data_IF_056556537225
#
_entry.id   IF_056556537225
#
_cell.length_a   1.000
_cell.length_b   1.000
_cell.length_c   1.000
_cell.angle_alpha   90.00
_cell.angle_beta   90.00
_cell.angle_gamma   90.00
#
_symmetry.space_group_name_H-M   'P 1'
#
loop_
_entity.id
_entity.type
_entity.pdbx_description
1 polymer ?
#
# COMPACT_ATOMS: atom_id res chain seq x y z
N UNK A 1 38.37 16.44 50.36
CA UNK A 1 36.61 16.41 50.39
C UNK A 1 36.09 16.70 49.01
N UNK A 2 35.74 16.52 48.24
CA UNK A 2 34.49 17.07 47.69
C UNK A 2 33.93 16.17 47.02
N UNK A 3 32.67 15.12 47.90
CA UNK A 3 32.14 14.01 47.74
C UNK A 3 30.54 14.61 46.34
N UNK A 4 30.31 14.30 45.39
CA UNK A 4 29.54 14.74 43.81
C UNK A 4 28.90 13.79 44.23
N UNK A 5 27.26 13.79 44.61
CA UNK A 5 26.18 13.11 44.17
C UNK A 5 25.62 13.01 43.24
N UNK A 6 25.61 11.92 42.29
CA UNK A 6 25.23 11.64 41.04
C UNK A 6 23.58 11.26 41.69
N UNK A 7 22.78 12.17 40.40
CA UNK A 7 21.67 12.06 41.01
C UNK A 7 21.39 10.10 40.62
N UNK A 8 20.35 9.45 41.22
CA UNK A 8 19.66 8.63 40.70
C UNK A 8 18.84 8.36 39.51
N UNK A 9 19.27 7.77 38.30
CA UNK A 9 18.56 8.28 37.13
C UNK A 9 17.25 6.98 37.16
N UNK A 10 16.09 7.31 37.49
CA UNK A 10 14.79 6.76 37.46
C UNK A 10 14.77 5.74 36.04
N UNK A 11 15.01 4.57 36.09
CA UNK A 11 14.69 3.85 35.27
C UNK A 11 13.20 3.30 35.36
N UNK A 12 12.30 4.11 34.86
CA UNK A 12 11.02 3.97 34.33
C UNK A 12 10.98 2.92 33.32
N UNK A 13 11.18 1.33 33.93
CA UNK A 13 10.36 0.44 32.83
C UNK A 13 8.93 0.76 32.84
N UNK A 14 8.94 1.12 31.26
CA UNK A 14 7.78 1.65 30.70
C UNK A 14 7.00 -0.13 30.46
N UNK A 15 6.17 -0.50 31.42
CA UNK A 15 5.43 -1.92 31.12
C UNK A 15 4.63 -2.12 29.42
N UNK A 16 5.63 -2.61 29.04
CA UNK A 16 5.13 -2.34 27.22
C UNK A 16 3.54 -3.38 27.71
N UNK A 17 2.81 -2.67 27.05
CA UNK A 17 1.01 -2.62 26.84
C UNK A 17 1.31 -4.21 26.37
N UNK A 18 1.41 -5.08 26.38
CA UNK A 18 0.77 -6.55 25.92
C UNK A 18 -0.15 -6.17 25.12
N UNK A 19 -0.26 -5.73 24.46
CA UNK A 19 -1.92 -5.63 23.35
C UNK A 19 -2.25 -6.37 22.95
N UNK A 20 -3.55 -6.39 23.30
CA UNK A 20 -4.42 -7.36 22.52
C UNK A 20 -4.58 -7.13 21.09
N UNK A 21 -3.81 -7.45 19.87
CA UNK A 21 -3.77 -7.44 18.68
C UNK A 21 -5.06 -7.51 18.18
N UNK A 22 -4.95 -6.32 17.03
CA UNK A 22 -5.97 -5.31 16.36
C UNK A 22 -7.27 -6.84 16.40
N UNK A 23 -8.22 -6.44 16.66
CA UNK A 23 -9.65 -6.67 16.62
C UNK A 23 -10.48 -6.23 15.72
N UNK A 24 -10.44 -7.20 13.88
CA UNK A 24 -11.15 -6.79 13.40
C UNK A 24 -12.75 -7.18 14.17
N UNK A 25 -13.88 -6.19 14.00
CA UNK A 25 -15.21 -6.19 14.21
C UNK A 25 -16.03 -7.34 13.38
N UNK A 26 -15.92 -8.62 13.62
CA UNK A 26 -16.75 -9.89 12.52
C UNK A 26 -18.02 -9.14 11.91
N UNK A 27 -18.99 -8.40 13.42
CA UNK A 27 -20.01 -7.74 12.92
C UNK A 27 -20.47 -6.69 12.35
N UNK A 28 -19.14 -6.24 12.01
CA UNK A 28 -19.11 -5.39 10.82
C UNK A 28 -17.78 -5.09 9.86
N UNK A 29 -17.83 -6.08 9.15
CA UNK A 29 -17.28 -6.58 8.19
C UNK A 29 -17.64 -5.31 7.27
N UNK A 30 -15.94 -4.42 7.08
CA UNK A 30 -16.14 -3.58 5.83
C UNK A 30 -17.07 -4.04 4.37
N UNK A 31 -18.02 -3.43 4.62
CA UNK A 31 -19.43 -3.78 3.69
C UNK A 31 -18.72 -3.61 1.86
N UNK A 32 -18.79 -4.59 1.46
CA UNK A 32 -18.49 -5.00 0.26
C UNK A 32 -17.14 -5.70 -0.27
N UNK A 33 -17.01 -6.67 -0.73
CA UNK A 33 -15.44 -7.13 -0.20
C UNK A 33 -15.06 -8.27 -0.86
N UNK A 34 -14.00 -8.85 -2.03
CA UNK A 34 -13.70 -10.06 -2.14
C UNK A 34 -12.86 -10.64 -0.53
N UNK A 35 -12.61 -11.77 -0.86
CA UNK A 35 -11.72 -12.22 0.32
C UNK A 35 -10.29 -11.83 0.24
N UNK A 36 -9.68 -11.46 -0.77
CA UNK A 36 -8.61 -10.41 -0.73
C UNK A 36 -8.58 -8.75 -0.50
N UNK A 37 -9.72 -8.08 -0.65
CA UNK A 37 -9.92 -6.84 -0.28
C UNK A 37 -10.23 -6.68 1.10
N UNK A 38 -10.57 -7.96 1.71
CA UNK A 38 -10.57 -8.04 3.25
C UNK A 38 -9.43 -8.21 3.87
N UNK A 39 -8.83 -8.82 3.03
CA UNK A 39 -7.30 -9.74 3.64
C UNK A 39 -6.68 -7.81 3.42
N UNK A 40 -6.32 -7.31 2.67
CA UNK A 40 -5.62 -5.67 2.22
C UNK A 40 -6.30 -5.10 3.39
N UNK A 41 -7.33 -4.88 3.57
CA UNK A 41 -7.69 -4.14 4.78
C UNK A 41 -7.68 -4.28 6.42
N UNK A 42 -7.34 -5.46 6.39
CA UNK A 42 -7.02 -6.00 7.76
C UNK A 42 -5.47 -5.78 7.88
N UNK A 43 -4.49 -6.11 6.46
CA UNK A 43 -3.06 -5.94 6.49
C UNK A 43 -2.74 -4.07 6.83
N UNK A 44 -3.92 -3.30 5.73
CA UNK A 44 -3.36 -1.88 6.62
C UNK A 44 -4.24 -1.40 7.69
N UNK A 45 -4.88 -1.74 8.33
CA UNK A 45 -5.07 -1.48 9.90
C UNK A 45 -4.20 -2.56 10.66
N UNK A 46 -3.15 -3.39 10.37
CA UNK A 46 -2.56 -3.66 11.12
C UNK A 46 -1.29 -2.65 11.04
N UNK A 47 -0.60 -2.53 9.70
CA UNK A 47 0.56 -1.54 9.12
C UNK A 47 0.26 -0.27 9.94
N UNK A 48 -0.84 0.40 9.65
CA UNK A 48 -1.14 1.77 10.68
C UNK A 48 -1.26 1.53 12.03
N UNK A 49 -1.50 -0.04 12.74
CA UNK A 49 -0.99 0.58 13.85
C UNK A 49 0.82 0.10 14.39
N UNK A 50 2.11 -0.07 13.45
CA UNK A 50 2.72 -0.01 13.48
C UNK A 50 3.30 -1.90 13.50
N UNK A 51 2.04 -2.83 13.09
CA UNK A 51 2.28 -4.16 13.01
C UNK A 51 3.19 -4.75 11.42
N UNK A 52 3.61 -3.86 11.10
CA UNK A 52 4.25 -3.72 9.93
C UNK A 52 4.87 -5.30 9.56
N UNK A 53 5.79 -5.92 10.60
CA UNK A 53 6.49 -7.31 10.38
C UNK A 53 4.94 -8.57 9.77
N UNK A 54 3.69 -8.06 10.88
CA UNK A 54 2.60 -9.32 10.51
C UNK A 54 1.65 -8.73 9.11
N UNK A 55 1.70 -7.39 8.79
CA UNK A 55 1.22 -7.29 8.05
C UNK A 55 1.99 -7.41 6.13
N UNK A 56 3.13 -7.36 6.25
CA UNK A 56 3.97 -7.25 4.96
C UNK A 56 3.65 -8.68 4.51
N UNK A 57 3.67 -9.79 4.89
CA UNK A 57 3.55 -11.34 4.02
C UNK A 57 2.06 -10.87 3.28
N UNK A 58 1.30 -10.54 3.90
CA UNK A 58 -0.18 -10.42 3.21
C UNK A 58 0.11 -9.18 2.44
N UNK A 59 0.71 -8.30 2.30
CA UNK A 59 0.67 -6.80 0.94
C UNK A 59 1.61 -7.83 0.08
N UNK A 60 2.32 -8.81 0.26
CA UNK A 60 3.34 -9.46 -0.56
C UNK A 60 2.64 -10.61 -1.46
N UNK A 61 1.51 -11.14 -0.83
CA UNK A 61 0.93 -11.99 -1.26
C UNK A 61 -0.32 -11.52 -2.30
N UNK A 62 -0.84 -10.70 -1.66
CA UNK A 62 -1.78 -9.64 -2.25
C UNK A 62 -1.19 -8.99 -3.74
N UNK A 63 0.07 -9.06 -3.75
CA UNK A 63 0.84 -8.17 -4.52
C UNK A 63 1.14 -9.24 -5.92
N UNK A 64 1.10 -10.20 -5.26
CA UNK A 64 1.56 -11.61 -6.33
C UNK A 64 0.14 -11.60 -6.99
N UNK A 65 -0.83 -11.44 -7.08
CA UNK A 65 -1.89 -11.64 -7.83
C UNK A 65 -1.91 -10.60 -8.87
N UNK A 66 -0.68 -9.93 -9.40
CA UNK A 66 -0.98 -8.29 -10.31
C UNK A 66 -1.60 -7.54 -10.31
N UNK A 67 -2.30 -7.28 -11.75
CA UNK A 67 -3.35 -6.04 -11.89
C UNK A 67 -4.54 -5.90 -10.83
N UNK A 68 -4.07 -4.43 -10.73
CA UNK A 68 -5.02 -4.29 -9.01
C UNK A 68 -4.51 -3.96 -7.94
N UNK A 69 -3.35 -4.83 -7.69
CA UNK A 69 -2.86 -4.71 -6.19
C UNK A 69 -1.29 -3.98 -6.13
N UNK A 70 -0.85 -2.71 -7.37
CA UNK A 70 0.29 -2.15 -6.79
C UNK A 70 0.03 -1.34 -5.79
N UNK A 71 -0.84 -1.19 -5.32
CA UNK A 71 -1.16 -0.14 -4.07
C UNK A 71 -0.76 -1.66 -2.44
N UNK A 72 -0.62 -2.51 -2.51
CA UNK A 72 -0.46 -3.68 -2.11
C UNK A 72 1.16 -4.06 -2.02
N UNK A 73 1.79 -3.82 -3.15
CA UNK A 73 2.89 -3.99 -3.45
C UNK A 73 4.09 -2.53 -3.01
N UNK A 74 3.21 -1.43 -3.02
CA UNK A 74 3.55 -0.38 -2.34
C UNK A 74 3.64 -0.40 -1.08
N UNK A 75 2.59 -0.64 -0.12
CA UNK A 75 2.23 -1.02 1.10
C UNK A 75 3.93 -1.86 1.56
N UNK A 76 3.78 -2.96 1.20
CA UNK A 76 4.99 -4.09 1.30
C UNK A 76 5.86 -3.48 1.19
N UNK A 77 6.24 -2.77 0.10
CA UNK A 77 7.19 -1.60 0.57
C UNK A 77 7.82 -0.11 1.83
N UNK A 78 6.64 -0.01 2.02
CA UNK A 78 6.52 0.59 3.12
C UNK A 78 6.78 0.05 4.29
N UNK A 79 6.37 -0.81 4.31
CA UNK A 79 6.33 -2.11 5.58
C UNK A 79 7.53 -2.27 5.84
N UNK A 80 8.18 -2.76 4.89
CA UNK A 80 9.98 -3.43 4.79
C UNK A 80 10.65 -2.89 6.03
N UNK A 81 11.06 -1.02 6.02
CA UNK A 81 12.14 -1.11 7.06
C UNK A 81 11.41 -1.55 8.22
N UNK A 82 10.61 -0.95 8.75
CA UNK A 82 9.64 -1.68 10.26
C UNK A 82 9.71 -2.53 10.42
N UNK A 83 9.54 -3.66 9.38
CA UNK A 83 9.21 -5.07 9.74
C UNK A 83 10.43 -5.90 10.44
N UNK A 84 11.33 -5.51 9.01
CA UNK A 84 13.05 -5.83 8.96
C UNK A 84 13.64 -5.12 10.65
N UNK A 85 13.31 -4.29 11.16
CA UNK A 85 13.51 -3.70 12.45
C UNK A 85 13.04 -4.63 13.51
N UNK A 86 11.68 -4.77 13.35
CA UNK A 86 10.63 -5.96 13.87
C UNK A 86 11.36 -7.28 14.18
N UNK A 87 11.84 -7.94 13.18
CA UNK A 87 11.92 -9.40 12.67
C UNK A 87 12.54 -9.97 14.07
N UNK A 88 11.74 -11.38 14.16
CA UNK A 88 12.58 -12.42 14.85
C UNK A 88 12.67 -13.48 14.22
N UNK A 89 13.56 -14.27 14.29
CA UNK A 89 13.27 -15.58 14.02
C UNK A 89 12.04 -16.05 14.11
N UNK A 90 11.54 -16.86 13.35
CA UNK A 90 10.28 -18.05 13.86
C UNK A 90 10.74 -19.13 14.42
N UNK A 91 10.13 -19.18 15.41
CA UNK A 91 10.71 -20.62 16.30
C UNK A 91 10.23 -21.67 15.37
N UNK A 92 11.12 -22.55 14.97
CA UNK A 92 10.93 -23.81 14.14
C UNK A 92 10.02 -24.36 14.63
N UNK A 93 9.13 -24.42 15.77
CA UNK A 93 8.52 -25.52 16.53
C UNK A 93 6.86 -24.68 16.49
N UNK A 94 7.13 -23.24 15.84
CA UNK A 94 5.64 -22.60 15.93
C UNK A 94 4.63 -22.80 14.67
N UNK A 95 5.30 -23.46 13.56
CA UNK A 95 4.73 -24.05 12.48
C UNK A 95 3.82 -25.07 12.86
N UNK A 96 4.09 -25.95 13.83
CA UNK A 96 3.48 -26.75 14.01
C UNK A 96 2.13 -26.72 14.75
N UNK A 97 1.52 -25.89 15.47
CA UNK A 97 0.56 -25.42 16.49
C UNK A 97 -0.68 -25.15 15.69
N UNK A 98 -0.93 -26.29 15.23
CA UNK A 98 -2.62 -26.53 14.28
C UNK A 98 -3.42 -25.10 14.03
N UNK A 99 -3.93 -25.53 12.58
CA UNK A 99 -4.84 -24.38 12.19
C UNK A 99 -5.94 -24.67 13.48
N UNK A 100 -6.62 -23.61 13.90
CA UNK A 100 -7.86 -23.25 14.22
C UNK A 100 -8.92 -23.65 13.91
N UNK A 101 -9.28 -24.88 13.76
CA UNK A 101 -10.69 -25.64 13.33
C UNK A 101 -11.64 -25.86 14.48
N UNK A 102 -11.66 -24.38 15.28
CA UNK A 102 -12.54 -23.87 16.47
C UNK A 102 -13.89 -23.16 15.18
N UNK A 103 -15.34 -23.51 15.84
CA UNK A 103 -16.11 -22.33 15.65
C UNK A 103 -15.89 -21.22 15.35
N UNK A 104 -15.21 -20.47 15.34
CA UNK A 104 -14.52 -19.13 15.37
C UNK A 104 -13.30 -18.91 14.30
N UNK A 105 -12.95 -18.86 13.43
CA UNK A 105 -12.24 -18.17 12.86
C UNK A 105 -12.10 -16.99 12.98
N UNK A 106 -10.33 -16.91 13.92
CA UNK A 106 -9.50 -15.71 13.66
C UNK A 106 -8.87 -16.05 12.10
N UNK A 107 -8.93 -14.86 11.28
CA UNK A 107 -7.90 -15.07 10.15
C UNK A 107 -6.58 -14.70 11.03
N UNK A 108 -6.02 -15.41 11.19
CA UNK A 108 -4.21 -15.64 11.69
C UNK A 108 -3.51 -15.32 10.14
N UNK A 109 -3.34 -14.02 11.00
CA UNK A 109 -1.91 -13.90 9.41
C UNK A 109 -0.43 -13.97 9.88
N UNK A 110 -0.18 -14.96 10.55
CA UNK A 110 1.08 -15.46 10.46
C UNK A 110 1.21 -16.18 9.73
N UNK A 111 1.64 -15.89 8.25
CA UNK A 111 2.55 -16.04 7.48
C UNK A 111 4.13 -16.45 7.62
N UNK A 112 4.63 -17.30 7.29
CA UNK A 112 6.07 -17.80 7.40
C UNK A 112 6.49 -17.88 5.77
N UNK A 113 6.71 -16.75 4.83
CA UNK A 113 7.29 -16.51 3.68
C UNK A 113 9.00 -16.82 3.97
N UNK A 114 9.12 -17.22 1.93
CA UNK A 114 10.72 -17.30 2.37
C UNK A 114 11.74 -16.27 2.44
N UNK A 115 11.10 -15.08 2.02
CA UNK A 115 11.66 -13.84 2.46
C UNK A 115 11.85 -13.10 3.64
N UNK A 116 10.91 -14.13 4.96
CA UNK A 116 11.18 -13.14 6.09
C UNK A 116 12.73 -14.40 6.40
N UNK A 117 13.60 -14.93 6.20
CA UNK A 117 14.52 -15.43 6.24
C UNK A 117 15.84 -14.88 7.28
N UNK A 118 15.46 -13.66 7.48
CA UNK A 118 16.24 -12.20 7.74
C UNK A 118 16.12 -10.88 7.79
N UNK A 119 15.94 -10.05 8.41
CA UNK A 119 15.79 -8.61 8.32
C UNK A 119 16.51 -8.25 7.05
N UNK A 120 17.36 -8.51 6.50
CA UNK A 120 18.01 -7.67 4.50
C UNK A 120 16.76 -8.55 3.90
N UNK A 121 16.94 -9.61 4.03
CA UNK A 121 15.55 -10.22 3.14
C UNK A 121 14.20 -9.53 2.98
N UNK A 122 13.75 -9.11 3.87
CA UNK A 122 12.96 -8.34 4.36
C UNK A 122 12.62 -6.98 3.38
N UNK A 123 14.02 -6.38 3.94
CA UNK A 123 14.26 -4.84 2.97
C UNK A 123 14.38 -5.07 1.95
N UNK A 124 15.09 -6.13 1.17
CA UNK A 124 15.37 -6.29 -0.21
C UNK A 124 13.71 -6.65 -0.37
N UNK A 125 12.78 -7.59 -0.67
CA UNK A 125 11.37 -8.09 -0.42
C UNK A 125 10.98 -6.43 -0.97
N UNK A 126 10.58 -6.16 0.45
CA UNK A 126 9.84 -4.58 0.45
C UNK A 126 10.96 -3.65 -1.19
N UNK A 127 11.71 -3.30 -1.30
CA UNK A 127 11.97 -2.24 -2.32
C UNK A 127 11.61 -3.51 -3.63
N UNK A 128 11.99 -4.00 -3.68
CA UNK A 128 11.49 -5.32 -4.64
C UNK A 128 10.27 -5.08 -4.92
N UNK A 129 9.07 -4.68 -4.01
CA UNK A 129 7.66 -4.93 -4.38
C UNK A 129 7.47 -3.36 -5.04
N UNK A 130 8.30 -2.24 -4.23
CA UNK A 130 8.08 -0.89 -4.48
C UNK A 130 8.91 -0.38 -5.95
N UNK A 131 9.47 -1.25 -6.26
CA UNK A 131 9.97 -1.33 -7.81
C UNK A 131 9.21 -1.72 -8.89
N UNK A 132 8.39 -2.77 -8.22
CA UNK A 132 7.39 -3.33 -9.07
C UNK A 132 6.35 -2.51 -9.49
N UNK A 133 6.02 -1.72 -8.24
CA UNK A 133 4.74 -0.66 -8.34
C UNK A 133 5.25 0.41 -8.69
N UNK A 134 6.48 0.75 -8.64
CA UNK A 134 6.89 2.02 -9.41
C UNK A 134 6.96 2.02 -11.51
N UNK A 135 7.69 0.82 -11.58
CA UNK A 135 7.52 -0.19 -13.15
C UNK A 135 6.32 0.22 -13.46
N UNK A 136 5.24 0.07 -12.95
CA UNK A 136 3.82 0.33 -13.22
C UNK A 136 2.81 1.46 -13.34
N UNK A 137 4.48 2.31 -12.88
CA UNK A 137 4.13 3.98 -13.42
C UNK A 137 3.02 4.36 -12.36
N UNK A 138 2.68 3.73 -10.90
CA UNK A 138 2.43 4.02 -10.27
C UNK A 138 3.14 5.72 -9.45
N UNK A 139 2.25 6.96 -9.31
CA UNK A 139 3.70 7.98 -8.82
C UNK A 139 4.11 8.08 -7.41
N UNK A 140 3.22 7.64 -6.40
CA UNK A 140 3.32 7.22 -4.99
C UNK A 140 4.30 6.67 -5.16
N UNK A 141 4.39 5.41 -5.48
CA UNK A 141 5.54 4.20 -5.63
C UNK A 141 6.65 4.78 -5.63
N UNK A 142 7.01 5.53 -7.21
CA UNK A 142 7.99 6.23 -7.45
C UNK A 142 8.85 7.14 -6.89
N UNK A 143 7.58 8.18 -5.46
CA UNK A 143 8.20 9.08 -4.94
C UNK A 143 8.75 8.55 -3.44
N UNK A 144 8.42 7.31 -3.08
CA UNK A 144 8.57 6.85 -1.91
C UNK A 144 9.89 5.91 -2.10
N UNK A 145 9.98 5.26 -3.77
CA UNK A 145 11.31 4.40 -3.92
C UNK A 145 12.42 5.10 -3.78
N UNK A 146 12.09 6.37 -4.67
CA UNK A 146 13.08 7.31 -4.94
C UNK A 146 13.45 8.26 -3.33
N UNK A 147 12.79 8.17 -2.08
CA UNK A 147 13.00 8.17 -0.70
C UNK A 147 13.84 7.17 0.13
N UNK A 148 13.51 6.16 -0.26
CA UNK A 148 14.29 4.92 -0.29
C UNK A 148 15.41 4.60 -0.19
N UNK A 149 15.63 5.23 -1.81
CA UNK A 149 17.31 4.78 -2.06
C UNK A 149 17.88 5.60 -1.75
N UNK A 150 17.90 7.22 -1.48
CA UNK A 150 18.35 8.10 -0.90
C UNK A 150 18.48 8.14 0.27
N UNK A 151 17.47 7.60 1.32
CA UNK A 151 17.82 7.24 2.32
C UNK A 151 19.27 6.42 2.40
N UNK A 152 18.95 5.26 1.60
CA UNK A 152 20.04 3.79 1.83
C UNK A 152 21.54 4.14 1.09
N UNK A 153 21.75 5.63 0.74
CA UNK A 153 22.77 6.30 0.56
C UNK A 153 23.50 6.06 -1.07
N UNK A 154 24.84 7.19 -0.99
CA UNK A 154 25.74 7.42 -2.18
C UNK A 154 25.62 5.94 -2.84
N UNK A 155 25.58 4.72 -2.91
CA UNK A 155 25.12 3.83 -3.90
C UNK A 155 24.11 3.79 -4.69
N UNK A 156 23.10 4.24 -4.18
CA UNK A 156 21.89 4.40 -4.81
C UNK A 156 21.21 5.38 -5.34
N UNK A 157 22.22 6.69 -4.94
CA UNK A 157 21.84 7.95 -5.66
C UNK A 157 21.11 8.07 -7.40
N UNK A 158 22.23 6.87 -8.14
CA UNK A 158 22.19 7.01 -9.51
C UNK A 158 20.73 6.36 -10.09
N UNK A 159 20.27 5.19 -9.56
CA UNK A 159 19.29 4.82 -9.42
C UNK A 159 18.17 5.68 -8.97
N UNK A 160 17.88 6.28 -7.64
CA UNK A 160 17.07 7.12 -7.07
C UNK A 160 16.79 8.33 -8.39
N UNK A 161 18.07 8.69 -8.84
CA UNK A 161 17.80 9.94 -9.76
C UNK A 161 17.22 9.52 -11.37
N UNK A 162 17.53 8.29 -11.49
CA UNK A 162 16.88 7.72 -12.76
C UNK A 162 15.37 7.59 -12.59
N UNK A 163 14.74 7.23 -10.94
CA UNK A 163 13.35 7.21 -10.72
C UNK A 163 12.85 8.66 -10.67
N UNK A 164 13.57 9.37 -10.78
CA UNK A 164 13.09 11.05 -10.34
C UNK A 164 12.95 11.27 -11.59
N UNK A 165 13.32 11.31 -12.52
CA UNK A 165 13.47 11.57 -14.31
C UNK A 165 12.33 10.87 -14.83
N UNK A 166 12.04 9.43 -14.26
CA UNK A 166 10.65 8.76 -14.55
C UNK A 166 9.77 9.20 -13.98
N UNK A 167 9.71 9.66 -12.76
CA UNK A 167 7.92 10.07 -11.67
C UNK A 167 7.76 11.63 -12.76
N UNK A 168 9.43 12.01 -12.84
CA UNK A 168 8.75 13.86 -13.40
C UNK A 168 8.06 13.27 -15.21
N UNK A 169 8.52 12.48 -15.51
CA UNK A 169 7.49 12.50 -17.07
C UNK A 169 6.43 11.75 -17.12
N UNK A 170 6.25 11.15 -15.71
CA UNK A 170 5.14 10.54 -16.02
C UNK A 170 3.39 11.23 -15.55
N UNK A 171 2.59 10.45 -16.61
CA UNK A 171 1.65 11.92 -16.92
C UNK A 171 0.32 11.54 -15.53
N UNK A 172 0.92 10.34 -14.93
CA UNK A 172 -0.55 9.90 -13.91
C UNK A 172 -0.19 10.63 -13.00
N UNK A 173 1.13 11.39 -12.41
CA UNK A 173 1.87 12.10 -11.52
C UNK A 173 0.76 13.32 -11.33
N UNK A 174 0.16 14.09 -12.47
CA UNK A 174 -0.57 14.90 -12.21
C UNK A 174 -2.25 14.97 -11.30
N UNK A 175 -2.54 13.54 -11.57
CA UNK A 175 -3.44 13.13 -10.99
C UNK A 175 -3.51 12.45 -9.60
N UNK A 176 -2.42 11.40 -9.33
CA UNK A 176 -1.97 10.71 -8.13
C UNK A 176 -1.21 11.46 -7.01
N UNK A 177 -0.21 11.94 -7.99
CA UNK A 177 1.20 11.96 -7.26
C UNK A 177 1.32 13.53 -6.69
N UNK A 178 0.99 14.67 -7.03
CA UNK A 178 0.98 15.93 -6.81
C UNK A 178 3.00 16.34 -7.05
N UNK A 179 3.01 17.18 -5.99
CA UNK A 179 4.64 17.24 -5.42
C UNK A 179 4.78 16.20 -4.34
N UNK A 180 4.49 14.74 -4.29
CA UNK A 180 4.88 14.04 -3.00
C UNK A 180 6.54 13.69 -2.76
N UNK A 181 7.23 14.05 -3.75
CA UNK A 181 8.47 14.64 -3.76
C UNK A 181 9.40 15.48 -3.13
N UNK A 182 9.86 15.52 -2.09
CA UNK A 182 10.43 16.87 -0.61
C UNK A 182 11.05 17.89 -1.81
N UNK A 183 11.26 18.85 -1.76
CA UNK A 183 12.03 19.94 -2.43
C UNK A 183 13.42 19.29 -2.38
N UNK A 184 14.61 19.51 -1.07
CA UNK A 184 15.50 19.02 -0.82
C UNK A 184 15.80 17.86 -1.19
N UNK A 185 14.98 16.91 -1.51
CA UNK A 185 15.69 15.59 -2.55
C UNK A 185 15.73 15.43 -3.70
N UNK A 186 15.19 16.31 -4.34
CA UNK A 186 15.03 17.43 -5.44
C UNK A 186 16.37 17.77 -5.43
N UNK A 187 17.00 18.31 -4.66
CA UNK A 187 18.48 19.31 -4.75
C UNK A 187 19.72 18.24 -4.26
N UNK A 188 19.72 17.38 -4.05
CA UNK A 188 20.48 16.41 -3.46
C UNK A 188 20.36 15.54 -4.82
N UNK A 189 19.39 15.44 -5.27
CA UNK A 189 19.76 14.04 -6.86
C UNK A 189 20.44 15.16 -8.01
N UNK A 190 20.10 17.04 -7.95
CA UNK A 190 20.21 17.64 -8.72
C UNK A 190 21.50 17.13 -9.20
N UNK A 191 23.00 17.20 -8.40
CA UNK A 191 24.46 17.10 -9.29
C UNK A 191 24.43 15.29 -10.05
N UNK A 192 23.63 14.64 -9.80
CA UNK A 192 23.75 13.40 -9.78
C UNK A 192 23.15 12.76 -11.44
N UNK A 193 24.22 12.33 -12.28
CA UNK A 193 24.14 11.95 -13.60
C UNK A 193 23.65 10.97 -13.70
N UNK A 194 22.63 10.90 -14.59
CA UNK A 194 21.81 9.48 -15.08
C UNK A 194 21.19 9.55 -16.47
N UNK A 195 21.61 8.11 -16.93
CA UNK A 195 20.80 8.00 -18.30
C UNK A 195 19.65 8.80 -18.32
N UNK A 196 19.24 9.24 -18.88
CA UNK A 196 17.55 9.70 -19.83
C UNK A 196 17.29 8.52 -20.79
N UNK A 197 16.40 7.39 -20.65
CA UNK A 197 15.94 6.29 -20.99
C UNK A 197 13.94 6.92 -21.57
N UNK A 198 14.13 6.78 -22.61
CA UNK A 198 12.53 6.62 -22.51
C UNK A 198 11.88 5.90 -22.26
N UNK A 199 11.52 6.37 -20.84
CA UNK A 199 10.62 5.11 -20.31
C UNK A 199 8.62 5.19 -20.20
N UNK A 200 8.30 4.26 -20.35
CA UNK A 200 7.16 3.47 -20.25
C UNK A 200 6.80 2.56 -19.55
N UNK A 201 5.42 2.88 -18.87
CA UNK A 201 5.17 2.09 -17.44
C UNK A 201 4.89 0.58 -18.16
N UNK A 202 5.01 -0.18 -17.46
CA UNK A 202 5.12 -1.94 -17.82
C UNK A 202 4.00 -2.10 -16.93
N UNK A 203 3.07 -2.99 -17.56
CA UNK A 203 1.80 -3.34 -17.18
C UNK A 203 1.83 -4.52 -15.32
N UNK A 204 1.49 -4.25 -14.20
CA UNK A 204 1.74 -4.91 -13.28
C UNK A 204 1.27 -6.75 -13.29
N UNK A 205 2.33 -6.96 -13.49
CA UNK A 205 2.24 -8.15 -13.73
C UNK A 205 2.11 -9.46 -12.29
N UNK A 206 1.21 -10.42 -12.60
CA UNK A 206 0.68 -11.35 -11.37
C UNK A 206 2.00 -11.89 -11.45
N UNK A 207 3.04 -12.53 -10.27
CA UNK A 207 3.58 -13.55 -9.73
C UNK A 207 3.28 -15.07 -9.29
N UNK A 208 3.95 -16.22 -9.92
CA UNK A 208 3.67 -16.93 -9.08
C UNK A 208 5.17 -17.08 -7.34
N UNK A 209 4.70 -16.48 -6.65
CA UNK A 209 5.35 -17.06 -5.94
C UNK A 209 6.12 -18.33 -4.63
N UNK A 210 5.41 -19.25 -5.45
CA UNK A 210 4.98 -20.67 -5.42
C UNK A 210 5.62 -20.84 -3.24
N UNK A 211 4.31 -20.16 -2.64
CA UNK A 211 4.27 -19.76 -1.29
C UNK A 211 2.27 -20.97 -1.09
N UNK A 212 2.37 -21.81 -0.85
CA UNK A 212 1.23 -22.43 -0.25
C UNK A 212 0.51 -21.62 0.80
N UNK A 213 0.81 -20.61 1.03
CA UNK A 213 0.43 -19.99 2.38
C UNK A 213 -0.21 -19.27 2.29
N UNK A 214 0.12 -17.97 0.65
CA UNK A 214 -0.02 -17.22 0.07
C UNK A 214 -1.71 -17.75 -0.95
N UNK A 215 -1.60 -18.63 -1.31
CA UNK A 215 -2.88 -19.44 -1.96
C UNK A 215 -3.78 -19.91 -1.17
N UNK A 216 -3.71 -20.48 0.42
CA UNK A 216 -4.09 -20.57 1.63
C UNK A 216 -5.03 -19.47 2.24
N UNK A 217 -3.90 -17.95 2.39
CA UNK A 217 -4.79 -16.83 2.74
C UNK A 217 -5.67 -16.23 1.62
N UNK A 218 -5.68 -16.34 0.82
CA UNK A 218 -6.16 -15.46 -0.77
C UNK A 218 -7.57 -16.70 -1.31
N UNK A 219 -7.44 -17.99 -0.58
CA UNK A 219 -8.31 -18.65 -0.85
C UNK A 219 -8.19 -18.78 -2.65
N UNK A 220 -7.07 -19.03 -2.90
CA UNK A 220 -6.54 -19.51 -4.60
C UNK A 220 -6.27 -20.99 -4.28
N UNK A 221 -6.91 -22.03 -5.65
CA UNK A 221 -7.23 -22.98 -5.49
C UNK A 221 -6.53 -23.56 -6.85
N UNK A 222 -5.11 -23.72 -6.68
CA UNK A 222 -4.21 -24.19 -7.75
C UNK A 222 -4.86 -25.58 -8.40
N UNK A 223 -4.94 -26.26 -8.00
CA UNK A 223 -6.22 -27.35 -8.51
C UNK A 223 -7.50 -27.49 -9.59
N UNK A 224 -7.72 -26.77 -9.71
CA UNK A 224 -8.82 -26.16 -10.66
C UNK A 224 -8.61 -25.74 -12.02
N UNK A 225 -8.55 -26.49 -12.91
CA UNK A 225 -8.11 -26.68 -14.44
C UNK A 225 -8.87 -25.51 -14.46
N UNK A 226 -8.74 -24.43 -15.02
CA UNK A 226 -9.52 -23.35 -15.88
C UNK A 226 -9.84 -22.24 -14.72
N UNK A 227 -9.35 -22.20 -13.42
CA UNK A 227 -9.15 -20.68 -12.49
C UNK A 227 -8.69 -19.74 -13.12
N UNK A 228 -8.94 -19.26 -14.55
CA UNK A 228 -8.20 -17.99 -14.77
C UNK A 228 -9.11 -17.26 -14.34
N UNK A 229 -8.23 -16.51 -12.80
CA UNK A 229 -8.83 -15.16 -12.45
C UNK A 229 -9.60 -14.05 -13.61
N UNK A 230 -10.66 -13.77 -12.98
CA UNK A 230 -11.34 -12.98 -14.25
C UNK A 230 -10.43 -11.79 -13.96
N UNK A 231 -10.17 -11.27 -15.19
CA UNK A 231 -9.59 -10.30 -15.35
C UNK A 231 -10.49 -8.91 -14.46
N UNK A 232 -9.60 -8.13 -13.73
CA UNK A 232 -10.35 -7.21 -12.86
C UNK A 232 -10.39 -6.00 -13.85
N UNK A 233 -11.52 -6.02 -14.28
CA UNK A 233 -11.61 -4.15 -14.76
C UNK A 233 -11.31 -3.32 -14.32
N UNK A 234 -9.82 -2.81 -14.47
CA UNK A 234 -9.47 -1.34 -14.37
C UNK A 234 -10.64 -0.54 -13.87
N UNK A 235 -10.84 -0.08 -12.43
CA UNK A 235 -11.35 1.06 -12.64
C UNK A 235 -10.72 2.40 -12.22
N UNK A 236 -9.86 2.21 -12.97
CA UNK A 236 -8.48 3.10 -13.08
C UNK A 236 -8.82 4.68 -12.51
N UNK A 237 -10.24 5.23 -12.54
CA UNK A 237 -10.80 6.16 -11.58
C UNK A 237 -10.52 7.53 -12.80
N UNK A 238 -10.28 6.86 -13.97
CA UNK A 238 -10.50 7.65 -15.39
C UNK A 238 -11.66 8.22 -16.01
N UNK A 239 -12.20 7.08 -16.15
CA UNK A 239 -13.69 6.82 -16.77
C UNK A 239 -14.63 7.31 -16.49
N UNK A 240 -15.03 7.62 -15.22
CA UNK A 240 -16.10 8.08 -14.49
C UNK A 240 -16.08 9.72 -14.14
N UNK A 241 -15.31 10.21 -15.05
CA UNK A 241 -15.32 11.36 -14.65
C UNK A 241 -15.49 12.38 -16.15
N UNK A 242 -16.56 11.73 -16.75
CA UNK A 242 -17.38 12.51 -17.71
C UNK A 242 -18.10 13.14 -16.97
N UNK A 243 -18.06 14.64 -16.95
CA UNK A 243 -19.14 15.51 -16.50
C UNK A 243 -19.93 15.41 -16.93
N UNK A 244 -20.98 14.79 -15.72
CA UNK A 244 -22.33 14.78 -16.42
C UNK A 244 -23.03 16.18 -17.48
N UNK A 245 -22.90 15.83 -18.85
CA UNK A 245 -23.47 16.83 -19.58
C UNK A 245 -24.83 17.20 -19.12
N UNK A 246 -24.64 18.57 -19.15
CA UNK A 246 -26.01 19.85 -18.42
C UNK A 246 -27.33 18.99 -18.99
N UNK A 247 -27.96 18.69 -18.67
CA UNK A 247 -29.25 18.49 -18.77
C UNK A 247 -29.64 20.06 -18.81
N UNK A 248 -29.89 20.54 -20.00
CA UNK A 248 -30.58 21.74 -20.60
C UNK A 248 -31.97 21.50 -20.36
N UNK A 249 -31.95 22.02 -19.08
CA UNK A 249 -33.39 22.86 -18.34
C UNK A 249 -33.66 23.39 -19.37
N UNK A 250 -34.53 23.58 -20.66
CA UNK A 250 -35.51 24.19 -21.00
C UNK A 250 -35.84 25.38 -20.46
N UNK A 251 -36.06 26.97 -20.72
CA UNK A 251 -36.63 27.77 -19.75
C UNK A 251 -37.86 27.42 -20.18
N UNK A 252 -38.94 26.99 -19.71
CA UNK A 252 -40.23 26.78 -19.70
C UNK A 252 -40.71 28.11 -19.20
N UNK A 253 -41.77 28.91 -20.47
CA UNK A 253 -43.12 29.70 -19.79
C UNK A 253 -42.94 30.76 -19.39
N UNK A 254 -43.05 31.74 -20.27
CA UNK A 254 -43.70 33.57 -20.05
C UNK A 254 -44.61 33.25 -18.76
N UNK A 255 -44.66 33.88 -17.89
CA UNK A 255 -46.36 34.36 -16.81
C UNK A 255 -46.47 35.29 -17.18
N UNK A 256 -47.52 35.73 -18.32
CA UNK A 256 -47.90 36.82 -18.61
C UNK A 256 -48.53 37.49 -17.36
N UNK A 257 -47.80 38.00 -16.67
CA UNK A 257 -49.13 39.29 -15.55
C UNK A 257 -49.37 40.25 -16.69
N UNK A 258 -50.68 39.99 -16.28
CA UNK A 258 -51.87 40.95 -17.10
C UNK A 258 -52.54 41.89 -15.96
N UNK A 259 -51.99 43.66 -15.99
CA UNK A 259 -52.79 44.29 -15.07
C UNK A 259 -54.20 44.18 -15.59
N UNK A 260 -55.28 43.89 -14.25
CA UNK A 260 -56.73 44.67 -14.44
C UNK A 260 -56.64 45.96 -13.86
N UNK A 261 -57.59 46.64 -15.04
CA UNK A 261 -57.83 47.59 -14.97
C UNK A 261 -59.35 47.93 -14.15
N UNK A 262 -59.39 48.83 -13.24
CA UNK A 262 -60.76 48.43 -12.28
C UNK A 262 -61.10 50.08 -11.91
N UNK A 263 -61.49 50.74 -12.58
CA UNK A 263 -62.01 51.83 -12.18
C UNK A 263 -63.36 51.59 -11.35
N UNK A 264 -63.52 52.08 -10.42
CA UNK A 264 -64.76 52.45 -9.54
C UNK A 264 -64.99 53.98 -8.94
N UNK A 265 -66.42 54.22 -9.10
CA UNK A 265 -66.23 56.11 -9.02
C UNK A 265 -66.25 56.38 -7.67
#
# INVERSE_FOLDING_TARGET
>A
MKLSFYPLLIVIFGLVNCGSGPKIDRKNPPTGGTRSEFIYQVASNMANQGYCAKAMPAFVCLASMGKGWEVAARRAGQCAPLAAEQWQPTDPDAVLKKPLSGRGRKVDIDLNLTFEANPASVRAEGLRQLRRAAQAGWPDAQAELIAQLVEAGDAYLVEAKTWLLRYDANTRRKIYGGDAIKREMRQQLKPINAATDTWTATGFAAEDLNEPQCDSLLGIRRNRPGAHHAPVVEDDGLETIKPSGQHGQAPDGDNQNTPQSGDHH
#
